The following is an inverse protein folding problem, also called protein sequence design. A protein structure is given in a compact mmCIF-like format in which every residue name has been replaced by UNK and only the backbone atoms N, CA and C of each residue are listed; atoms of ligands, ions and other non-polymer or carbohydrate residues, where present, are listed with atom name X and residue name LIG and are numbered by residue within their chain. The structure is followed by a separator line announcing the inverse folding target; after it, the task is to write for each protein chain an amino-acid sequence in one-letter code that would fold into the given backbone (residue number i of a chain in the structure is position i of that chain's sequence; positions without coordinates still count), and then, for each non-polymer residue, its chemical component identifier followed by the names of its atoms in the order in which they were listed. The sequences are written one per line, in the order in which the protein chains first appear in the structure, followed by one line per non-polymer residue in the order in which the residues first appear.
data_IF_922191159504
#
_entry.id   IF_922191159504
#
_cell.length_a   1.000
_cell.length_b   1.000
_cell.length_c   1.000
_cell.angle_alpha   90.00
_cell.angle_beta   90.00
_cell.angle_gamma   90.00
#
_symmetry.space_group_name_H-M   'P 1'
#
loop_
_entity.id
_entity.type
_entity.pdbx_description
1 polymer ?
#
# COMPACT_ATOMS: atom_id res chain seq x y z
N UNK A 1 28.88 7.97 15.26
CA UNK A 1 27.31 7.40 14.95
C UNK A 1 26.84 7.52 13.82
N UNK A 2 26.46 8.35 13.38
CA UNK A 2 25.74 8.70 12.74
C UNK A 2 25.99 8.55 11.19
N UNK A 3 27.02 8.08 11.00
CA UNK A 3 27.40 7.60 9.16
C UNK A 3 27.40 5.82 9.13
N UNK A 4 27.58 5.27 10.27
CA UNK A 4 27.17 3.53 11.06
C UNK A 4 26.44 3.26 10.45
N UNK A 5 24.57 4.54 10.94
CA UNK A 5 23.82 4.06 11.11
C UNK A 5 23.24 4.60 9.86
N UNK A 6 23.68 5.28 8.74
CA UNK A 6 22.96 5.83 7.60
C UNK A 6 24.07 4.72 6.92
N UNK A 7 24.87 4.09 6.74
CA UNK A 7 24.99 3.19 6.52
C UNK A 7 24.65 1.72 6.05
N UNK A 8 24.14 1.23 7.29
CA UNK A 8 23.13 0.09 7.93
C UNK A 8 21.86 0.14 7.23
N UNK A 9 21.48 1.69 7.36
CA UNK A 9 19.76 2.23 6.86
C UNK A 9 19.96 1.79 5.18
N UNK A 10 21.02 2.03 4.04
CA UNK A 10 21.27 2.23 3.09
C UNK A 10 21.26 0.60 2.57
N UNK A 11 21.76 0.03 3.67
CA UNK A 11 22.33 -1.72 3.14
C UNK A 11 20.82 -2.00 3.51
N UNK A 12 20.12 -2.16 4.66
CA UNK A 12 18.23 -2.15 4.76
C UNK A 12 17.66 -1.79 3.48
N UNK A 13 17.98 -0.71 3.34
CA UNK A 13 16.75 0.00 1.77
C UNK A 13 17.66 -0.96 0.63
N UNK A 14 18.58 -1.03 0.21
CA UNK A 14 19.15 -2.00 -0.67
C UNK A 14 18.28 -3.49 -0.35
N UNK A 15 18.38 -3.99 0.75
CA UNK A 15 17.80 -5.66 0.73
C UNK A 15 16.38 -5.68 0.82
N UNK A 16 15.43 -4.42 1.59
CA UNK A 16 14.33 -5.01 1.49
C UNK A 16 13.96 -3.35 1.09
N UNK A 17 13.56 -2.84 0.04
CA UNK A 17 13.45 -1.40 -0.46
C UNK A 17 12.11 -1.54 -0.27
N UNK A 18 11.23 -0.30 0.39
CA UNK A 18 9.66 -0.26 0.61
C UNK A 18 9.26 -0.05 -0.78
N UNK A 19 7.88 -0.29 -0.98
CA UNK A 19 6.91 -0.72 -2.41
C UNK A 19 6.86 1.05 -2.90
N UNK A 20 7.38 0.76 -3.83
CA UNK A 20 6.68 2.27 -4.37
C UNK A 20 7.80 3.50 -4.27
N UNK A 21 8.68 2.82 -3.34
CA UNK A 21 9.79 3.88 -2.93
C UNK A 21 11.75 3.83 -3.47
N UNK A 22 11.96 4.65 -2.90
CA UNK A 22 13.72 4.29 -3.43
C UNK A 22 14.47 5.33 -2.91
N UNK A 23 15.63 5.02 -1.90
CA UNK A 23 16.05 6.48 -1.53
C UNK A 23 17.56 5.86 -1.26
N UNK A 24 18.93 6.66 -1.65
CA UNK A 24 20.46 6.37 -1.58
C UNK A 24 21.12 7.70 -1.82
N UNK A 25 22.21 8.02 -1.83
CA UNK A 25 23.57 8.81 -1.64
C UNK A 25 23.30 9.26 -2.73
N UNK A 26 23.65 10.56 -3.18
CA UNK A 26 24.11 11.49 -4.71
C UNK A 26 25.59 11.67 -4.23
N UNK A 27 25.86 10.86 -5.15
CA UNK A 27 27.53 10.90 -5.64
C UNK A 27 28.12 10.29 -4.67
N UNK A 28 29.15 11.11 -3.56
CA UNK A 28 29.95 10.44 -2.82
C UNK A 28 29.65 10.76 -1.59
N UNK A 29 28.85 11.67 -1.14
CA UNK A 29 28.42 12.09 0.16
C UNK A 29 27.20 11.11 0.93
N UNK A 30 27.73 10.58 1.78
CA UNK A 30 26.08 9.64 2.25
C UNK A 30 25.48 10.37 3.12
N UNK A 31 25.99 11.82 3.55
CA UNK A 31 24.89 12.44 4.02
C UNK A 31 23.69 13.20 3.56
N UNK A 32 23.95 13.03 2.48
CA UNK A 32 23.02 13.71 1.02
C UNK A 32 22.50 12.95 0.00
N UNK A 33 21.24 12.40 0.35
CA UNK A 33 20.17 10.97 -0.34
C UNK A 33 19.62 11.86 -1.60
N UNK A 34 19.08 10.99 -2.17
CA UNK A 34 17.78 11.35 -3.36
C UNK A 34 16.79 9.97 -3.08
N UNK A 35 16.16 10.88 -3.13
CA UNK A 35 14.75 9.65 -2.70
C UNK A 35 13.88 9.57 -3.84
N UNK A 36 13.20 8.51 -4.33
CA UNK A 36 12.21 8.51 -5.64
C UNK A 36 11.04 7.55 -5.24
N UNK A 37 9.74 8.68 -4.95
CA UNK A 37 8.31 7.97 -4.70
C UNK A 37 7.90 8.16 -6.16
N UNK A 38 7.04 7.11 -6.34
CA UNK A 38 6.34 6.74 -7.36
C UNK A 38 4.89 6.78 -6.91
N UNK A 39 4.02 7.96 -7.99
CA UNK A 39 2.62 8.22 -7.58
C UNK A 39 1.89 6.54 -7.25
N UNK A 40 1.20 7.03 -5.75
CA UNK A 40 0.88 5.81 -5.28
C UNK A 40 -0.55 5.36 -6.57
N UNK A 41 -0.65 4.45 -6.18
CA UNK A 41 -2.21 3.50 -7.25
C UNK A 41 -3.66 4.21 -6.34
N UNK A 42 -4.17 4.46 -7.47
CA UNK A 42 -5.77 4.94 -6.88
C UNK A 42 -5.08 6.55 -6.13
N UNK A 43 -4.55 7.15 -5.98
CA UNK A 43 -4.41 8.57 -5.67
C UNK A 43 -4.65 9.12 -6.93
N UNK A 44 -4.66 10.74 -7.15
CA UNK A 44 -4.46 11.20 -8.21
C UNK A 44 -3.16 11.72 -8.57
N UNK A 45 -2.13 11.28 -7.93
CA UNK A 45 -0.62 11.07 -8.03
C UNK A 45 -0.30 10.49 -8.56
N UNK A 46 -1.21 9.08 -8.97
CA UNK A 46 -1.08 7.72 -9.96
C UNK A 46 -0.35 8.08 -10.96
N UNK A 47 0.74 7.03 -11.52
CA UNK A 47 1.89 7.58 -12.60
C UNK A 47 2.52 8.89 -12.31
N UNK A 48 2.98 9.65 -12.16
CA UNK A 48 3.51 10.43 -11.52
C UNK A 48 4.91 9.63 -10.56
N UNK A 49 5.95 10.71 -11.20
CA UNK A 49 7.25 10.54 -10.45
C UNK A 49 7.72 11.06 -9.38
N UNK A 50 8.09 11.47 -8.28
CA UNK A 50 8.46 12.38 -7.26
C UNK A 50 9.68 12.68 -6.59
N UNK A 51 10.54 12.93 -6.96
CA UNK A 51 11.91 13.11 -6.64
C UNK A 51 11.96 14.39 -5.05
N UNK A 52 12.77 13.48 -4.24
CA UNK A 52 13.07 14.08 -2.90
C UNK A 52 14.37 13.89 -2.18
N UNK A 53 15.16 15.19 -1.76
CA UNK A 53 16.05 15.57 -1.49
C UNK A 53 16.19 15.17 0.05
N UNK A 54 17.12 14.55 0.37
CA UNK A 54 17.44 13.59 2.35
C UNK A 54 18.55 14.31 2.90
N UNK A 55 18.46 15.57 4.35
CA UNK A 55 20.15 15.66 4.47
C UNK A 55 19.59 14.99 6.09
N UNK A 56 20.88 14.65 5.66
CA UNK A 56 21.20 13.99 7.68
C UNK A 56 21.72 14.92 8.08
N UNK A 57 21.13 15.43 9.35
CA UNK A 57 22.37 16.12 10.06
C UNK A 57 24.01 15.13 10.83
N UNK A 58 24.18 15.77 11.28
CA UNK A 58 25.87 15.30 11.85
C UNK A 58 25.33 14.44 13.38
N UNK A 59 24.01 14.69 13.97
CA UNK A 59 23.73 13.77 14.94
C UNK A 59 22.49 12.81 14.42
N UNK A 60 22.94 12.36 13.60
CA UNK A 60 21.57 11.43 13.39
C UNK A 60 22.05 10.05 13.88
N UNK A 61 21.21 9.77 14.51
CA UNK A 61 19.44 9.52 14.21
C UNK A 61 18.85 9.98 15.40
N UNK A 62 19.82 10.98 16.34
CA UNK A 62 19.13 12.22 17.17
C UNK A 62 18.40 13.32 16.87
N UNK A 63 18.60 13.75 15.71
CA UNK A 63 17.51 14.28 15.09
C UNK A 63 17.26 14.09 13.47
N UNK A 64 15.97 14.78 13.19
CA UNK A 64 15.33 13.98 11.81
C UNK A 64 16.13 14.52 10.66
N UNK A 65 16.09 13.80 9.38
CA UNK A 65 16.87 13.89 8.22
C UNK A 65 15.64 15.23 7.82
N UNK A 66 16.20 16.48 7.06
CA UNK A 66 15.68 17.03 6.31
C UNK A 66 15.21 16.83 5.22
N UNK A 67 13.71 16.43 4.56
CA UNK A 67 13.14 15.90 3.98
C UNK A 67 12.55 17.16 3.02
N UNK A 68 12.53 17.17 1.85
CA UNK A 68 11.95 18.28 0.65
C UNK A 68 11.85 17.27 -0.94
N UNK A 69 10.65 17.74 -1.48
CA UNK A 69 10.24 17.46 -2.60
C UNK A 69 11.10 18.10 -3.64
N UNK A 70 11.75 17.62 -4.84
CA UNK A 70 12.09 18.90 -5.66
C UNK A 70 11.63 19.16 -6.66
N UNK A 71 10.68 17.62 -6.66
CA UNK A 71 9.88 17.45 -7.65
C UNK A 71 8.21 18.83 -7.55
N UNK A 72 7.72 19.46 -8.16
CA UNK A 72 6.68 20.30 -7.65
C UNK A 72 5.54 19.35 -7.65
N UNK A 73 4.82 19.67 -6.79
CA UNK A 73 3.62 18.86 -6.46
C UNK A 73 1.99 19.61 -6.23
N UNK A 74 0.83 19.31 -6.44
CA UNK A 74 -0.15 19.65 -5.88
C UNK A 74 -0.70 19.28 -5.21
N UNK A 75 -0.20 19.46 -3.60
CA UNK A 75 -0.68 18.74 -2.39
C UNK A 75 -1.17 19.61 -1.23
N UNK A 76 -2.46 19.45 -0.34
CA UNK A 76 -2.33 20.49 0.46
C UNK A 76 -1.29 20.47 1.90
N UNK A 77 -0.64 19.15 2.09
CA UNK A 77 0.72 18.82 3.54
C UNK A 77 1.99 19.49 2.41
N UNK A 78 2.03 19.85 0.94
CA UNK A 78 3.26 20.43 0.56
C UNK A 78 3.26 21.41 0.14
N UNK A 79 4.26 22.17 0.48
CA UNK A 79 3.96 23.97 -0.03
C UNK A 79 5.24 23.64 -1.72
N UNK A 80 4.90 24.84 -2.26
CA UNK A 80 5.63 25.47 -3.28
C UNK A 80 7.12 25.06 -3.62
N UNK A 81 8.01 25.14 -2.24
CA UNK A 81 9.38 24.89 -2.35
C UNK A 81 9.73 23.17 -1.80
N UNK A 82 8.35 22.22 -2.15
CA UNK A 82 8.66 21.30 -1.47
C UNK A 82 8.99 21.24 -0.23
N UNK A 83 8.65 21.67 1.03
CA UNK A 83 8.78 21.05 2.55
C UNK A 83 7.48 20.38 2.62
N UNK A 84 7.60 19.67 3.72
CA UNK A 84 6.47 18.40 4.01
C UNK A 84 5.99 19.07 5.37
N UNK A 85 4.75 19.19 5.70
CA UNK A 85 4.21 19.16 6.91
C UNK A 85 3.52 17.20 7.29
N UNK A 86 4.98 17.04 8.01
CA UNK A 86 4.78 15.23 8.41
C UNK A 86 5.12 15.22 10.04
N UNK A 87 4.82 15.50 11.25
CA UNK A 87 5.03 15.36 12.24
C UNK A 87 5.80 14.43 12.96
N UNK A 88 6.40 13.21 12.28
CA UNK A 88 7.09 12.09 12.72
C UNK A 88 8.62 12.78 11.90
N UNK A 89 8.93 14.22 10.87
CA UNK A 89 10.08 14.49 10.62
C UNK A 89 10.55 16.11 11.67
N UNK A 90 9.57 16.44 12.57
CA UNK A 90 9.02 17.15 13.50
C UNK A 90 9.10 16.69 14.92
N UNK A 91 8.10 17.24 15.79
CA UNK A 91 7.76 16.66 17.47
C UNK A 91 7.67 15.03 17.63
N UNK A 92 7.27 14.71 16.27
CA UNK A 92 7.43 12.94 16.74
C UNK A 92 8.41 12.23 15.80
N UNK A 93 9.58 12.92 15.67
CA UNK A 93 10.95 12.50 15.30
C UNK A 93 11.63 11.16 16.49
N UNK A 94 11.83 9.86 16.13
CA UNK A 94 12.46 8.87 17.23
C UNK A 94 13.55 8.43 16.63
N UNK A 95 14.88 8.31 16.95
CA UNK A 95 15.64 7.73 16.50
C UNK A 95 15.33 6.14 15.96
N UNK A 96 14.14 5.66 16.24
CA UNK A 96 13.66 4.36 15.71
C UNK A 96 13.17 4.25 14.43
N UNK A 97 12.99 5.64 14.11
CA UNK A 97 12.54 5.88 12.75
C UNK A 97 13.84 5.67 11.90
N UNK A 98 13.33 4.99 10.70
CA UNK A 98 14.43 5.20 9.46
C UNK A 98 13.98 5.85 8.17
N UNK A 99 14.81 5.79 7.11
CA UNK A 99 14.16 6.50 5.82
C UNK A 99 13.21 5.75 5.36
N UNK A 100 13.52 4.64 5.54
CA UNK A 100 12.28 3.67 4.81
C UNK A 100 11.16 3.96 5.27
N UNK A 101 10.80 4.20 6.93
CA UNK A 101 9.62 4.05 7.46
C UNK A 101 9.34 6.08 7.02
N UNK A 102 10.53 6.79 6.76
CA UNK A 102 9.76 8.32 6.40
C UNK A 102 9.10 7.74 5.00
N UNK A 103 9.62 7.80 4.06
CA UNK A 103 9.27 7.62 2.94
C UNK A 103 7.59 6.57 2.71
N UNK A 104 7.34 5.39 3.19
CA UNK A 104 6.37 5.08 3.80
C UNK A 104 5.20 6.35 4.44
N UNK A 105 5.74 6.90 5.14
CA UNK A 105 4.81 7.53 5.76
C UNK A 105 4.74 8.73 4.84
N UNK A 106 5.71 9.33 4.33
CA UNK A 106 5.36 10.45 3.05
C UNK A 106 4.25 9.87 1.84
N UNK A 107 4.07 8.77 1.62
CA UNK A 107 3.60 7.94 0.56
C UNK A 107 2.01 7.89 0.93
N UNK A 108 1.80 7.59 2.61
CA UNK A 108 0.62 7.78 2.88
C UNK A 108 0.06 8.80 2.90
N UNK A 109 0.81 10.34 3.15
CA UNK A 109 0.48 11.26 2.98
C UNK A 109 0.02 11.53 1.98
N UNK A 110 0.86 11.08 0.43
CA UNK A 110 -0.02 11.41 -1.06
C UNK A 110 -1.26 10.53 -1.06
N UNK A 111 -1.42 9.02 -0.39
CA UNK A 111 -3.36 8.94 -0.55
C UNK A 111 -4.09 9.87 0.24
N UNK A 112 -3.51 10.05 1.31
CA UNK A 112 -4.52 10.61 2.80
C UNK A 112 -4.06 11.76 2.99
N UNK A 113 -4.08 12.88 2.12
CA UNK A 113 -3.46 14.72 3.21
C UNK A 113 -4.31 14.43 4.06
N UNK A 114 -3.73 15.11 5.16
CA UNK A 114 -4.16 15.87 6.06
C UNK A 114 -4.83 17.45 6.06
N UNK A 115 -6.50 17.63 6.03
CA UNK A 115 -6.37 19.37 5.55
C UNK A 115 -6.47 19.95 7.28
N UNK A 116 -6.45 18.87 8.00
CA UNK A 116 -6.31 19.99 9.22
C UNK A 116 -5.24 20.39 9.73
N UNK A 117 -3.87 19.93 9.38
CA UNK A 117 -3.26 21.03 9.10
C UNK A 117 -2.22 21.03 8.11
N UNK A 118 -2.96 21.90 6.84
CA UNK A 118 -2.37 22.14 5.66
C UNK A 118 -0.78 23.26 5.70
N UNK A 119 -0.03 23.23 4.88
CA UNK A 119 0.71 24.02 4.54
C UNK A 119 0.48 24.86 3.36
N UNK A 120 -0.89 24.68 2.74
CA UNK A 120 -1.27 25.23 1.31
C UNK A 120 -2.89 25.09 1.63
N UNK A 121 -3.55 25.89 2.76
CA UNK A 121 -5.05 26.47 2.72
C UNK A 121 -5.41 25.89 1.52
N UNK A 122 -5.79 26.81 0.73
CA UNK A 122 -6.36 26.73 -0.31
C UNK A 122 -6.90 25.48 -0.98
N UNK A 123 -5.63 24.60 -1.04
CA UNK A 123 -5.68 23.16 -1.92
C UNK A 123 -6.05 22.41 -0.75
N UNK A 124 -6.37 22.86 0.54
CA UNK A 124 -7.02 21.98 1.67
C UNK A 124 -8.47 22.10 1.94
N UNK A 125 -9.04 23.46 1.42
CA UNK A 125 -9.99 23.98 1.35
C UNK A 125 -10.87 23.42 0.17
N UNK A 126 -10.26 23.23 -0.85
CA UNK A 126 -10.47 22.45 -2.08
C UNK A 126 -10.91 20.93 -2.17
N UNK A 127 -9.62 20.28 -1.38
CA UNK A 127 -10.01 18.98 -0.49
C UNK A 127 -11.37 18.83 0.32
N UNK A 128 -11.48 19.99 0.96
CA UNK A 128 -13.07 19.36 2.03
C UNK A 128 -13.92 18.98 1.35
N UNK A 129 -13.90 20.65 0.39
CA UNK A 129 -15.00 21.66 -0.47
C UNK A 129 -15.68 20.43 -1.34
N UNK A 130 -14.75 20.11 -2.45
CA UNK A 130 -14.82 19.27 -3.53
C UNK A 130 -13.98 18.66 -3.89
N UNK A 131 -14.07 17.27 -3.28
CA UNK A 131 -12.74 16.20 -3.67
C UNK A 131 -12.72 15.68 -4.96
N UNK A 132 -13.49 15.81 -5.72
CA UNK A 132 -13.37 15.86 -7.11
C UNK A 132 -12.79 16.53 -8.10
N UNK A 133 -13.13 17.92 -7.72
CA UNK A 133 -12.24 18.89 -8.18
C UNK A 133 -11.05 18.80 -7.88
N UNK A 134 -10.04 18.61 -6.36
CA UNK A 134 -9.22 18.29 -5.88
C UNK A 134 -8.71 16.97 -7.13
N UNK A 135 -9.16 15.65 -7.18
CA UNK A 135 -8.29 14.85 -7.17
C UNK A 135 -8.45 15.17 -9.35
N UNK A 136 -9.04 15.94 -9.78
CA UNK A 136 -8.93 16.08 -10.95
C UNK A 136 -7.29 17.35 -11.46
N UNK A 137 -7.77 18.32 -10.42
CA UNK A 137 -6.32 19.09 -9.90
C UNK A 137 -4.80 18.48 -9.88
N UNK A 138 -5.00 18.09 -9.33
CA UNK A 138 -3.86 16.89 -8.81
C UNK A 138 -3.33 15.93 -9.74
N UNK A 139 -4.67 15.50 -10.34
CA UNK A 139 -4.03 14.47 -11.50
C UNK A 139 -3.58 15.10 -12.72
N UNK A 140 -4.14 16.38 -13.37
CA UNK A 140 -3.69 17.05 -14.60
C UNK A 140 -2.35 18.13 -13.87
N UNK A 141 -1.87 17.95 -12.73
CA UNK A 141 -0.71 18.49 -12.40
C UNK A 141 0.19 17.58 -12.41
N UNK A 142 0.03 16.35 -12.01
CA UNK A 142 0.74 15.31 -11.80
C UNK A 142 1.34 14.94 -13.22
N UNK A 143 0.38 14.76 -14.26
CA UNK A 143 0.77 14.29 -15.71
C UNK A 143 1.11 15.96 -16.54
N UNK A 144 0.97 16.65 -16.07
CA UNK A 144 1.79 18.21 -17.05
C UNK A 144 3.15 18.20 -16.12
N UNK A 145 3.48 17.84 -15.02
CA UNK A 145 4.71 18.26 -14.38
C UNK A 145 5.78 16.74 -15.08
N UNK A 146 4.77 15.64 -15.32
CA UNK A 146 5.45 14.96 -15.92
C UNK A 146 6.19 15.43 -17.41
N UNK A 147 5.09 15.88 -17.60
CA UNK A 147 6.09 16.96 -18.84
C UNK A 147 6.94 17.44 -18.51
N UNK A 148 6.96 18.59 -17.88
CA UNK A 148 8.24 19.11 -17.70
C UNK A 148 9.39 18.75 -17.34
N UNK A 149 9.14 17.50 -16.09
CA UNK A 149 10.77 17.32 -15.13
C UNK A 149 11.79 16.38 -16.49
N UNK A 150 10.93 16.11 -17.71
CA UNK A 150 12.00 16.00 -19.02
C UNK A 150 12.96 16.60 -19.09
N UNK A 151 12.85 18.06 -18.76
CA UNK A 151 13.87 18.80 -19.18
C UNK A 151 15.14 19.26 -18.28
N UNK A 152 15.03 18.89 -16.77
CA UNK A 152 16.24 18.96 -16.17
C UNK A 152 16.13 17.39 -15.13
N UNK A 153 18.27 16.54 -15.36
CA UNK A 153 18.45 15.91 -14.99
C UNK A 153 18.33 15.66 -13.39
N UNK A 154 17.53 14.13 -12.70
CA UNK A 154 18.45 13.03 -12.04
C UNK A 154 16.98 11.93 -11.87
N UNK A 155 17.81 10.90 -11.20
CA UNK A 155 16.87 10.14 -10.98
C UNK A 155 16.00 9.07 -11.26
N UNK A 156 16.03 8.68 -12.42
CA UNK A 156 14.93 7.84 -12.96
C UNK A 156 15.58 6.03 -12.65
N UNK A 157 16.56 5.82 -11.57
CA UNK A 157 16.87 4.57 -11.46
C UNK A 157 16.25 3.84 -9.40
N UNK A 158 15.33 3.09 -9.65
CA UNK A 158 14.87 1.71 -9.10
C UNK A 158 13.87 1.31 -9.40
N UNK A 159 13.23 0.34 -10.19
CA UNK A 159 12.17 -0.74 -9.69
C UNK A 159 13.05 -1.78 -10.12
N UNK A 160 12.73 -3.00 -8.86
CA UNK A 160 12.58 -4.47 -8.70
C UNK A 160 13.95 -5.39 -8.52
N UNK A 161 13.56 -6.13 -7.84
CA UNK A 161 14.05 -7.06 -7.48
C UNK A 161 12.73 -8.04 -7.28
N UNK A 162 12.92 -9.17 -6.86
CA UNK A 162 11.74 -10.38 -7.71
C UNK A 162 11.72 -10.25 -9.30
N UNK A 163 12.38 -10.56 -9.76
CA UNK A 163 12.30 -11.20 -11.09
C UNK A 163 12.16 -12.41 -10.76
N UNK A 164 11.40 -13.60 -10.96
CA UNK A 164 11.44 -14.83 -11.08
C UNK A 164 11.19 -15.12 -12.48
N UNK A 165 12.02 -16.06 -12.87
CA UNK A 165 12.26 -16.07 -14.73
C UNK A 165 11.28 -14.97 -15.32
N UNK A 166 11.68 -14.30 -16.55
CA UNK A 166 10.86 -13.62 -17.14
C UNK A 166 10.17 -14.71 -18.25
N UNK A 167 8.62 -15.23 -17.75
CA UNK A 167 7.30 -15.45 -18.69
C UNK A 167 7.28 -13.89 -19.75
N UNK A 168 7.58 -14.01 -20.50
CA UNK A 168 7.34 -13.05 -21.77
C UNK A 168 5.74 -13.02 -21.17
N UNK A 169 5.60 -11.48 -20.78
CA UNK A 169 4.16 -10.75 -20.18
C UNK A 169 3.12 -11.22 -22.38
N UNK A 170 2.86 -13.05 -22.69
CA UNK A 170 2.15 -12.60 -24.09
C UNK A 170 0.73 -12.53 -23.40
N UNK A 171 0.00 -11.98 -24.13
CA UNK A 171 -1.63 -11.48 -23.57
C UNK A 171 -2.47 -12.83 -23.86
N UNK A 172 -2.61 -13.45 -22.79
CA UNK A 172 -3.60 -14.71 -22.85
C UNK A 172 -5.00 -14.17 -23.79
N UNK A 173 -5.15 -14.78 -24.41
CA UNK A 173 -6.66 -14.75 -25.43
C UNK A 173 -7.32 -14.68 -24.14
N UNK A 174 -8.47 -13.36 -24.46
CA UNK A 174 -9.46 -13.17 -23.51
C UNK A 174 -9.05 -11.94 -22.75
N UNK A 175 -7.68 -12.17 -22.16
CA UNK A 175 -7.29 -10.78 -20.95
C UNK A 175 -7.49 -8.98 -21.28
N UNK A 176 -8.24 -8.29 -19.96
CA UNK A 176 -7.99 -6.75 -20.97
C UNK A 176 -6.82 -6.34 -21.53
N UNK A 177 -6.76 -6.11 -22.36
CA UNK A 177 -5.31 -5.32 -23.17
C UNK A 177 -4.79 -4.78 -22.03
N UNK A 178 -3.45 -4.76 -21.98
CA UNK A 178 -2.60 -3.66 -21.33
C UNK A 178 -1.92 -2.47 -21.66
N UNK A 179 -1.49 -1.75 -21.25
CA UNK A 179 -0.96 -0.60 -21.63
C UNK A 179 0.08 -0.73 -22.05
N UNK A 180 0.00 0.11 -23.05
CA UNK A 180 1.86 0.25 -23.71
C UNK A 180 2.38 0.73 -23.08
N UNK A 181 3.42 0.34 -23.51
CA UNK A 181 5.24 0.76 -22.93
C UNK A 181 5.22 2.35 -23.32
N UNK A 182 5.71 3.50 -22.51
CA UNK A 182 6.26 4.61 -23.16
C UNK A 182 7.66 4.94 -23.84
N UNK A 183 7.85 5.90 -24.47
CA UNK A 183 8.74 6.06 -25.25
C UNK A 183 10.37 5.31 -24.51
N UNK A 184 10.73 5.94 -22.82
CA UNK A 184 11.79 5.56 -22.54
C UNK A 184 11.31 3.89 -22.26
N UNK A 185 10.52 3.27 -21.69
CA UNK A 185 10.57 1.74 -21.31
C UNK A 185 10.87 1.13 -23.04
N UNK A 186 10.21 1.75 -23.67
CA UNK A 186 10.40 0.92 -25.05
C UNK A 186 12.13 1.22 -25.05
N UNK A 187 12.69 2.01 -25.20
CA UNK A 187 14.22 2.38 -25.30
C UNK A 187 14.64 0.97 -24.27
N UNK A 188 14.51 0.86 -23.22
CA UNK A 188 14.68 0.23 -22.11
C UNK A 188 14.19 -1.61 -22.61
N UNK A 189 13.18 -1.86 -23.17
CA UNK A 189 13.11 -3.01 -23.34
C UNK A 189 14.09 -3.28 -24.82
N UNK A 190 14.53 -2.38 -25.64
CA UNK A 190 15.79 -2.84 -26.72
C UNK A 190 16.80 -2.66 -26.10
N UNK A 191 17.20 -2.08 -25.46
CA UNK A 191 18.84 -1.81 -24.52
C UNK A 191 18.87 -2.82 -23.80
N UNK A 192 18.13 -3.20 -22.83
CA UNK A 192 18.31 -4.27 -21.90
C UNK A 192 19.15 -5.60 -22.27
N UNK A 193 18.80 -6.51 -23.21
CA UNK A 193 19.53 -7.40 -23.58
C UNK A 193 20.61 -6.87 -24.16
N UNK A 194 21.46 -5.81 -24.94
CA UNK A 194 22.38 -5.52 -25.30
C UNK A 194 23.17 -5.61 -24.18
N UNK A 195 22.65 -4.20 -23.03
CA UNK A 195 23.76 -4.51 -21.81
C UNK A 195 23.53 -5.48 -21.01
N UNK A 196 23.08 -6.38 -21.03
CA UNK A 196 23.28 -6.95 -20.11
C UNK A 196 24.37 -8.04 -20.90
N UNK A 197 24.20 -8.10 -21.93
CA UNK A 197 25.09 -9.14 -22.43
C UNK A 197 26.79 -8.67 -22.84
N UNK A 198 26.72 -7.24 -22.75
CA UNK A 198 28.20 -6.10 -22.64
C UNK A 198 28.40 -6.38 -20.58
N UNK A 199 27.44 -6.80 -19.93
CA UNK A 199 27.51 -6.46 -18.46
C UNK A 199 27.31 -7.56 -17.67
N UNK A 200 27.86 -9.01 -17.96
CA UNK A 200 27.10 -9.97 -17.64
C UNK A 200 26.81 -10.63 -15.59
N UNK A 201 28.10 -9.31 -15.06
CA UNK A 201 27.99 -9.73 -13.67
C UNK A 201 27.28 -8.68 -12.92
N UNK A 202 26.52 -7.90 -13.68
CA UNK A 202 26.63 -6.36 -13.32
C UNK A 202 24.84 -6.57 -13.04
N UNK A 203 24.89 -5.77 -11.35
CA UNK A 203 23.21 -6.42 -10.77
C UNK A 203 22.34 -5.71 -12.13
N UNK A 204 20.96 -6.64 -12.45
CA UNK A 204 19.71 -5.63 -13.20
C UNK A 204 19.49 -4.16 -12.68
N UNK A 205 19.53 -4.15 -11.64
CA UNK A 205 19.12 -2.79 -11.29
C UNK A 205 20.27 -1.87 -12.01
N UNK A 206 21.53 -1.83 -12.43
CA UNK A 206 22.79 -0.83 -12.17
C UNK A 206 22.83 -1.19 -13.91
N UNK A 207 22.32 -1.98 -14.37
CA UNK A 207 21.94 -2.16 -15.96
C UNK A 207 20.59 -1.29 -16.40
N UNK A 208 19.88 -1.07 -15.45
CA UNK A 208 18.79 -0.50 -15.88
C UNK A 208 19.35 1.37 -15.76
N UNK A 209 19.90 1.49 -14.73
CA UNK A 209 21.12 2.51 -14.19
C UNK A 209 21.59 3.14 -16.07
N UNK A 210 22.56 2.11 -16.34
CA UNK A 210 23.27 3.10 -17.52
C UNK A 210 22.40 2.84 -18.87
N UNK A 211 21.53 2.43 -19.09
CA UNK A 211 20.26 2.14 -20.19
C UNK A 211 20.00 3.83 -20.10
N UNK A 212 19.31 4.14 -18.48
CA UNK A 212 18.54 4.99 -18.02
C UNK A 212 19.42 6.82 -18.91
N UNK A 213 20.58 6.47 -17.99
CA UNK A 213 21.70 7.26 -18.43
C UNK A 213 22.32 7.58 -20.02
N UNK A 214 22.43 6.74 -20.86
CA UNK A 214 21.92 6.69 -22.43
C UNK A 214 20.89 6.82 -22.40
N UNK A 215 19.81 6.84 -22.08
CA UNK A 215 18.54 7.84 -22.56
C UNK A 215 18.82 9.20 -22.42
N UNK A 216 19.15 9.38 -21.19
CA UNK A 216 19.24 11.20 -20.96
C UNK A 216 20.36 11.65 -22.20
N UNK A 217 21.11 11.00 -22.58
CA UNK A 217 22.53 11.34 -23.56
C UNK A 217 21.94 11.83 -25.17
N UNK A 218 20.73 10.68 -25.58
CA UNK A 218 20.00 10.75 -26.48
C UNK A 218 19.32 11.95 -27.11
N UNK A 219 19.40 12.84 -28.14
CA UNK A 219 18.88 13.78 -28.57
C UNK A 219 17.77 13.47 -28.97
N UNK A 220 16.80 14.90 -29.40
CA UNK A 220 15.44 14.77 -29.47
C UNK A 220 15.46 13.85 -30.73
N UNK A 221 15.66 13.75 -31.80
CA UNK A 221 15.56 12.96 -32.92
C UNK A 221 15.42 11.57 -32.55
N UNK A 222 16.66 11.19 -31.43
CA UNK A 222 16.89 10.01 -31.28
C UNK A 222 15.96 9.16 -30.58
N UNK A 223 15.65 10.03 -29.60
CA UNK A 223 14.44 10.41 -28.58
C UNK A 223 12.99 9.84 -29.68
N UNK A 224 12.53 10.46 -30.65
CA UNK A 224 11.92 10.38 -31.48
C UNK A 224 10.94 9.39 -32.04
N UNK A 225 11.95 7.80 -32.81
CA UNK A 225 11.26 6.91 -32.75
C UNK A 225 10.31 6.21 -31.89
N UNK A 226 11.06 6.20 -30.62
CA UNK A 226 10.51 5.70 -29.48
C UNK A 226 9.14 6.07 -29.11
N UNK A 227 9.27 7.41 -29.08
CA UNK A 227 8.17 8.47 -28.67
C UNK A 227 6.79 8.49 -29.77
N UNK A 228 7.04 8.16 -31.06
CA UNK A 228 6.02 8.21 -32.20
C UNK A 228 5.62 6.74 -31.59
N UNK A 229 6.63 5.81 -31.35
CA UNK A 229 5.96 4.20 -31.39
C UNK A 229 4.86 4.07 -30.03
N UNK A 230 5.16 4.94 -29.32
CA UNK A 230 4.53 4.77 -27.91
C UNK A 230 3.36 5.33 -28.04
N UNK A 231 3.09 6.85 -29.06
CA UNK A 231 2.12 7.15 -29.44
C UNK A 231 1.15 6.32 -30.26
N UNK A 232 1.63 5.95 -31.56
CA UNK A 232 0.93 4.80 -32.34
C UNK A 232 0.48 3.32 -31.62
N UNK A 233 0.86 3.05 -30.47
CA UNK A 233 0.42 1.99 -30.04
C UNK A 233 -0.52 2.50 -28.31
N UNK A 234 -0.14 3.62 -28.01
CA UNK A 234 -1.20 4.39 -27.23
C UNK A 234 -2.55 4.25 -27.91
N UNK A 235 -2.55 4.60 -29.24
CA UNK A 235 -4.02 5.37 -30.07
C UNK A 235 -4.66 3.47 -30.46
N UNK A 236 -3.87 2.48 -30.87
CA UNK A 236 -3.77 1.09 -31.23
C UNK A 236 -4.93 0.90 -29.53
N UNK A 237 -3.97 0.57 -28.44
CA UNK A 237 -4.43 0.45 -27.39
C UNK A 237 -5.77 0.67 -26.68
N UNK A 238 -6.16 2.32 -27.43
CA UNK A 238 -7.90 2.95 -27.37
C UNK A 238 -8.69 1.47 -28.02
N UNK A 239 -8.39 1.72 -29.33
CA UNK A 239 -9.16 0.57 -30.07
C UNK A 239 -9.55 -0.77 -29.68
N UNK A 240 -8.43 -1.51 -29.22
CA UNK A 240 -8.41 -2.40 -28.61
C UNK A 240 -9.29 -2.98 -26.98
N UNK A 241 -8.93 -1.71 -26.19
CA UNK A 241 -9.90 -1.88 -25.13
C UNK A 241 -11.62 -1.65 -25.35
N UNK A 242 -11.70 -0.45 -26.52
CA UNK A 242 -12.95 -0.58 -27.20
C UNK A 242 -13.71 -1.43 -27.33
N UNK A 243 -12.91 -2.63 -28.31
CA UNK A 243 -12.92 -3.82 -28.60
C UNK A 243 -13.40 -5.10 -27.44
N UNK A 244 -12.33 -4.88 -26.98
CA UNK A 244 -12.34 -5.63 -25.72
C UNK A 244 -13.72 -5.27 -24.86
N UNK A 245 -13.91 -4.42 -24.48
CA UNK A 245 -15.22 -3.74 -24.02
C UNK A 245 -16.40 -4.09 -24.37
N UNK A 246 -16.67 -3.81 -25.73
CA UNK A 246 -17.65 -4.47 -26.74
C UNK A 246 -17.92 -5.84 -26.61
N UNK A 247 -17.32 -6.39 -26.13
CA UNK A 247 -17.07 -8.07 -26.06
C UNK A 247 -17.49 -8.61 -24.77
N UNK A 248 -17.38 -8.13 -24.41
CA UNK A 248 -17.60 -8.48 -22.25
C UNK A 248 -19.35 -8.19 -22.49
N UNK A 249 -19.32 -9.65 -21.99
CA UNK A 249 -20.76 -10.01 -21.29
C UNK A 249 -21.35 -8.58 -19.59
N UNK A 250 -22.23 -8.34 -19.37
CA UNK A 250 -22.46 -7.22 -18.03
C UNK A 250 -21.82 -8.08 -16.93
N UNK A 251 -22.24 -9.72 -16.89
CA UNK A 251 -22.07 -10.70 -16.07
C UNK A 251 -20.19 -10.73 -15.54
N UNK A 252 -19.33 -11.02 -17.00
CA UNK A 252 -18.36 -10.92 -17.31
C UNK A 252 -17.66 -9.41 -16.64
N UNK A 253 -18.12 -8.10 -17.13
CA UNK A 253 -17.63 -6.77 -16.53
C UNK A 253 -17.54 -6.57 -15.40
N UNK A 254 -19.04 -7.19 -14.55
CA UNK A 254 -19.21 -7.46 -13.20
C UNK A 254 -18.21 -8.05 -12.22
N UNK A 255 -17.82 -9.28 -12.90
CA UNK A 255 -16.71 -10.20 -12.25
C UNK A 255 -15.11 -9.29 -12.38
N UNK A 256 -14.90 -8.46 -13.22
CA UNK A 256 -14.01 -8.02 -13.60
C UNK A 256 -13.60 -6.86 -12.60
N UNK A 257 -15.05 -5.80 -12.58
CA UNK A 257 -14.80 -5.04 -11.63
C UNK A 257 -14.55 -5.45 -10.36
N UNK A 258 -15.49 -6.48 -9.67
CA UNK A 258 -15.19 -6.82 -8.73
C UNK A 258 -13.43 -7.95 -7.95
N UNK A 259 -12.92 -8.52 -9.15
CA UNK A 259 -11.61 -8.64 -9.23
C UNK A 259 -10.67 -7.55 -8.99
N UNK A 260 -10.91 -6.34 -9.78
CA UNK A 260 -10.11 -5.12 -9.50
C UNK A 260 -10.55 -4.96 -7.76
N UNK A 261 -11.87 -4.62 -7.50
CA UNK A 261 -12.02 -4.32 -5.72
C UNK A 261 -11.10 -4.90 -4.58
N UNK A 262 -11.29 -6.47 -5.04
CA UNK A 262 -11.23 -7.70 -4.35
C UNK A 262 -8.86 -7.22 -4.24
N UNK A 263 -8.04 -6.85 -5.48
CA UNK A 263 -7.55 -6.25 -5.66
C UNK A 263 -6.75 -5.19 -5.28
N UNK A 264 -7.37 -4.17 -5.26
CA UNK A 264 -7.55 -3.12 -4.53
C UNK A 264 -7.50 -3.31 -2.98
N UNK A 265 -8.52 -4.33 -2.18
CA UNK A 265 -8.93 -3.88 -1.20
C UNK A 265 -7.41 -5.31 -0.35
N UNK A 266 -6.99 -5.69 -1.02
CA UNK A 266 -5.80 -6.91 -0.77
C UNK A 266 -4.35 -6.02 -0.48
N UNK A 267 -4.41 -4.64 -1.52
CA UNK A 267 -2.83 -4.10 -1.97
C UNK A 267 -3.02 -2.93 -0.46
N UNK A 268 -4.34 -2.81 -0.30
CA UNK A 268 -4.39 -1.36 0.56
C UNK A 268 -4.57 -1.94 2.26
N UNK A 269 -5.02 -3.59 2.53
CA UNK A 269 -4.57 -4.19 3.48
C UNK A 269 -2.94 -5.06 3.95
N UNK A 270 -2.54 -4.92 2.85
CA UNK A 270 -0.88 -5.28 2.71
C UNK A 270 0.08 -4.11 3.08
N UNK A 271 -0.39 -3.14 2.52
CA UNK A 271 0.06 -1.87 3.07
C UNK A 271 -0.18 -1.58 4.74
N UNK A 272 -1.46 -1.18 5.12
CA UNK A 272 -1.85 -0.53 5.96
C UNK A 272 -0.91 -1.90 7.51
N UNK A 273 -0.90 -3.28 6.77
CA UNK A 273 0.13 -4.05 7.60
C UNK A 273 1.20 -4.05 7.76
N UNK A 274 1.58 -3.36 6.93
CA UNK A 274 3.16 -3.07 6.84
C UNK A 274 3.23 -1.69 7.49
N UNK A 275 2.44 -0.55 7.24
CA UNK A 275 2.40 0.32 8.46
C UNK A 275 2.44 0.15 9.59
N UNK A 276 1.58 -0.89 10.08
CA UNK A 276 1.26 -1.15 11.22
C UNK A 276 2.54 -1.67 12.21
N UNK A 277 3.16 -2.60 10.87
CA UNK A 277 4.67 -3.07 11.71
C UNK A 277 5.44 -2.57 11.95
N UNK A 278 5.89 -0.97 10.89
CA UNK A 278 6.70 -0.12 11.52
C UNK A 278 6.67 0.81 12.29
N UNK A 279 5.35 0.90 12.93
CA UNK A 279 4.62 2.02 13.41
C UNK A 279 5.17 0.79 15.40
N UNK A 280 5.71 -0.55 14.85
CA UNK A 280 5.69 -1.50 16.43
C UNK A 280 4.38 -1.81 17.06
N UNK A 281 2.88 -2.19 16.63
CA UNK A 281 1.99 -2.38 16.62
C UNK A 281 1.96 -4.21 17.67
N UNK A 282 1.79 -4.07 18.70
CA UNK A 282 1.95 -5.04 19.45
C UNK A 282 1.18 -6.54 18.89
N UNK A 283 2.38 -7.40 19.13
CA UNK A 283 1.53 -9.07 18.00
C UNK A 283 -0.11 -9.35 19.20
N UNK A 284 -0.99 -9.58 18.45
CA UNK A 284 -2.16 -9.86 19.30
C UNK A 284 -1.81 -11.51 20.52
N UNK A 285 -2.30 -11.47 21.46
CA UNK A 285 -2.19 -12.54 22.49
C UNK A 285 -2.01 -14.35 21.32
N UNK A 286 -0.90 -14.70 22.03
CA UNK A 286 -0.49 -16.04 21.49
C UNK A 286 -1.87 -16.86 22.46
N UNK A 287 -2.07 -18.27 21.38
CA UNK A 287 -3.30 -19.07 21.85
C UNK A 287 -2.40 -20.27 22.76
N UNK A 288 -2.70 -21.06 23.43
CA UNK A 288 -2.05 -22.10 23.99
C UNK A 288 -1.74 -22.95 22.96
N UNK A 289 -2.53 -23.37 22.42
CA UNK A 289 -1.74 -24.24 21.22
C UNK A 289 -1.02 -23.61 19.93
N UNK A 290 -0.33 -22.26 20.03
CA UNK A 290 0.35 -21.02 19.35
C UNK A 290 1.08 -21.75 20.03
N UNK A 291 1.17 -21.18 21.22
CA UNK A 291 2.51 -21.29 22.44
C UNK A 291 3.15 -22.90 22.20
N UNK A 292 2.39 -24.05 22.09
CA UNK A 292 2.70 -25.51 22.30
C UNK A 292 3.16 -25.92 20.98
N UNK A 293 3.00 -25.23 19.52
CA UNK A 293 2.99 -25.68 18.13
C UNK A 293 4.88 -24.42 17.86
N UNK A 294 4.89 -23.38 18.87
CA UNK A 294 5.79 -22.79 18.58
C UNK A 294 7.04 -23.30 19.38
N UNK A 295 6.93 -24.10 20.37
CA UNK A 295 8.18 -24.90 21.04
C UNK A 295 8.17 -26.57 20.28
N UNK A 296 7.02 -26.87 19.89
CA UNK A 296 7.66 -28.41 19.43
C UNK A 296 7.38 -28.36 18.28
N UNK A 297 7.85 -27.44 17.38
CA UNK A 297 7.80 -27.44 16.00
C UNK A 297 9.46 -27.60 15.99
N UNK A 298 9.66 -28.33 14.71
CA UNK A 298 11.33 -28.80 14.82
C UNK A 298 11.46 -28.80 12.82
N UNK A 299 12.39 -27.83 12.68
CA UNK A 299 12.98 -27.66 11.12
C UNK A 299 13.09 -28.76 10.66
N UNK A 300 13.66 -29.93 11.15
CA UNK A 300 14.26 -31.25 10.55
C UNK A 300 13.51 -31.88 9.22
N UNK A 301 14.27 -32.23 8.21
CA UNK A 301 13.55 -32.59 6.92
C UNK A 301 11.79 -33.39 6.68
N UNK A 302 11.56 -33.36 5.69
CA UNK A 302 10.62 -34.39 4.82
C UNK A 302 9.21 -34.17 4.64
N UNK A 303 8.89 -33.75 5.76
CA UNK A 303 7.02 -33.06 5.49
C UNK A 303 6.85 -32.02 5.11
N UNK A 304 6.10 -31.55 4.17
CA UNK A 304 5.59 -30.49 4.36
C UNK A 304 5.14 -29.54 5.26
N UNK A 305 5.30 -27.93 5.19
CA UNK A 305 4.31 -27.64 6.38
C UNK A 305 3.28 -27.72 6.68
N UNK A 306 2.31 -27.97 5.67
CA UNK A 306 0.94 -28.58 6.30
C UNK A 306 1.21 -29.65 6.50
N UNK A 307 1.64 -30.77 6.43
CA UNK A 307 1.62 -31.87 7.07
C UNK A 307 2.21 -31.97 8.58
N UNK A 308 3.42 -30.87 8.98
CA UNK A 308 3.98 -30.69 10.30
C UNK A 308 2.51 -30.03 11.37
N UNK A 309 2.13 -29.17 10.54
CA UNK A 309 1.04 -28.37 11.01
C UNK A 309 -0.78 -29.31 11.70
N UNK A 310 -0.53 -29.99 10.38
CA UNK A 310 -1.63 -31.26 10.69
C UNK A 310 -1.15 -32.48 11.76
N UNK A 311 -0.04 -32.67 11.55
CA UNK A 311 0.45 -33.72 13.17
C UNK A 311 0.69 -32.59 14.46
N UNK A 312 1.05 -31.58 14.54
CA UNK A 312 1.18 -30.75 16.11
C UNK A 312 -0.32 -30.80 15.91
N UNK A 313 -1.56 -30.75 15.43
CA UNK A 313 -3.02 -30.65 15.74
C UNK A 313 -3.36 -31.64 16.76
N UNK A 314 -3.29 -32.80 15.48
CA UNK A 314 -3.67 -34.21 16.27
C UNK A 314 -2.86 -34.35 17.63
N UNK A 315 -1.50 -34.17 17.94
CA UNK A 315 -0.87 -34.63 19.06
C UNK A 315 -1.36 -33.12 20.05
N UNK A 316 -1.57 -31.98 19.65
CA UNK A 316 -2.29 -31.31 20.55
C UNK A 316 -3.73 -31.78 21.02
N UNK A 317 -4.29 -32.39 19.97
CA UNK A 317 -5.58 -33.02 20.46
C UNK A 317 -5.95 -34.12 21.36
N UNK A 318 -4.90 -34.82 21.44
CA UNK A 318 -4.49 -36.38 22.14
C UNK A 318 -3.69 -35.85 23.47
N UNK A 319 -3.02 -34.43 23.71
CA UNK A 319 -2.87 -34.31 25.05
C UNK A 319 -3.65 -33.93 26.14
N UNK A 320 -3.72 -34.36 27.51
CA UNK A 320 -4.34 -34.15 28.18
C UNK A 320 -4.62 -32.92 29.39
N UNK A 321 -5.82 -32.50 29.58
CA UNK A 321 -6.03 -31.38 30.53
C UNK A 321 -4.69 -31.08 31.25
N UNK A 322 -4.11 -31.96 32.22
CA UNK A 322 -3.45 -31.57 33.24
C UNK A 322 -1.83 -30.93 32.15
N UNK A 323 -1.64 -31.63 31.03
CA UNK A 323 -0.99 -31.40 30.15
C UNK A 323 -0.59 -29.78 29.69
N UNK A 324 -1.85 -29.59 29.21
CA UNK A 324 -2.27 -28.36 28.61
C UNK A 324 -2.72 -27.11 29.54
N UNK A 325 -3.12 -27.86 30.73
CA UNK A 325 -2.92 -26.32 31.86
C UNK A 325 -1.82 -25.39 31.81
N UNK A 326 -0.43 -25.95 31.58
CA UNK A 326 0.96 -25.45 31.59
C UNK A 326 0.82 -24.13 29.93
N UNK A 327 0.56 -24.62 28.79
CA UNK A 327 0.01 -23.69 27.92
C UNK A 327 -1.02 -23.19 27.97
N UNK A 328 -2.02 -23.21 29.15
CA UNK A 328 -2.88 -22.36 29.05
C UNK A 328 -2.59 -21.22 30.11
N UNK A 329 -1.75 -21.19 31.05
CA UNK A 329 -1.41 -20.86 31.69
C UNK A 329 -0.62 -19.27 31.04
N UNK A 330 0.43 -20.15 30.28
CA UNK A 330 0.98 -18.84 29.64
C UNK A 330 0.54 -18.25 28.63
N UNK A 331 -0.74 -18.93 27.82
CA UNK A 331 -1.55 -18.05 26.57
C UNK A 331 -2.06 -16.46 28.07
N UNK A 332 -2.24 -17.43 29.35
CA UNK A 332 -3.31 -16.32 30.03
C UNK A 332 -2.01 -15.29 30.06
N UNK A 333 -0.82 -15.51 30.49
CA UNK A 333 0.24 -14.39 30.67
C UNK A 333 0.53 -13.76 29.53
N UNK A 334 0.28 -14.39 28.21
CA UNK A 334 0.21 -13.90 26.92
C UNK A 334 -0.67 -12.39 26.85
N UNK A 335 -1.96 -13.02 27.30
CA UNK A 335 -2.92 -11.78 27.31
C UNK A 335 -2.50 -10.54 28.27
N UNK A 336 -1.94 -10.71 29.21
CA UNK A 336 -1.59 -9.56 30.23
C UNK A 336 0.00 -8.83 29.45
N UNK A 337 0.69 -9.56 29.08
CA UNK A 337 1.84 -9.01 28.57
C UNK A 337 0.61 -8.45 27.33
N UNK A 338 -0.16 -8.53 26.35
CA UNK A 338 -0.70 -7.73 25.21
C UNK A 338 -0.98 -6.96 25.86
N UNK A 339 -1.94 -6.77 26.84
CA UNK A 339 -2.69 -5.77 27.51
C UNK A 339 -1.97 -4.77 27.69
N UNK A 340 -1.08 -5.05 28.63
CA UNK A 340 0.04 -4.36 29.02
C UNK A 340 0.78 -3.75 27.69
N UNK A 341 1.15 -4.20 26.71
CA UNK A 341 1.99 -3.16 25.65
C UNK A 341 0.93 -2.52 24.43
N UNK A 342 -0.70 -3.00 24.31
CA UNK A 342 -1.56 -2.50 23.57
C UNK A 342 -1.90 -0.99 24.29
N UNK A 343 -1.73 -1.25 25.34
CA UNK A 343 -2.16 -0.02 26.25
C UNK A 343 -1.12 1.03 25.51
N UNK A 344 0.21 0.95 26.13
CA UNK A 344 1.65 1.81 25.93
C UNK A 344 1.42 1.96 24.20
N UNK A 345 1.44 0.80 23.88
CA UNK A 345 1.26 1.70 22.09
C UNK A 345 0.06 2.75 21.67
N UNK A 346 -0.76 2.07 22.41
CA UNK A 346 -2.25 3.21 21.97
C UNK A 346 -1.96 4.51 22.87
N UNK A 347 -1.67 4.31 24.29
CA UNK A 347 -1.38 5.99 24.47
C UNK A 347 0.00 6.92 24.08
N UNK A 348 0.66 6.03 22.74
CA UNK A 348 2.08 6.84 22.02
C UNK A 348 1.21 7.00 20.98
N UNK A 349 0.12 6.25 20.52
CA UNK A 349 -0.20 6.96 19.12
C UNK A 349 -1.07 8.03 19.13
N UNK A 350 -1.70 8.27 20.32
CA UNK A 350 -1.96 9.30 20.88
C UNK A 350 -1.44 10.69 21.14
N UNK A 351 -0.33 10.34 21.87
CA UNK A 351 0.88 11.33 21.48
C UNK A 351 1.33 11.59 20.18
N UNK A 352 1.51 10.65 19.37
CA UNK A 352 2.18 11.45 18.14
C UNK A 352 0.64 11.45 16.73
N UNK A 353 -0.49 11.97 17.99
CA UNK A 353 -1.66 12.50 17.00
C UNK A 353 -2.54 11.05 15.73
N UNK A 354 -2.06 10.09 16.27
CA UNK A 354 -2.71 8.55 15.34
C UNK A 354 -4.03 8.23 16.26
N UNK A 355 -4.62 8.92 16.55
CA UNK A 355 -6.00 8.27 16.88
C UNK A 355 -6.83 7.21 15.62
N UNK A 356 -7.05 7.19 14.87
CA UNK A 356 -7.02 6.65 13.65
C UNK A 356 -6.70 5.20 13.64
N UNK A 357 -5.75 4.70 14.88
CA UNK A 357 -5.14 3.42 14.47
C UNK A 357 -5.51 3.09 16.22
N UNK A 358 -5.89 3.55 16.94
CA UNK A 358 -6.64 3.27 18.42
C UNK A 358 -7.90 2.82 17.97
N UNK A 359 -8.35 1.32 19.01
CA UNK A 359 -9.62 0.31 19.39
C UNK A 359 -10.29 1.41 19.65
N UNK A 360 -11.54 1.30 18.93
CA UNK A 360 -12.75 2.23 19.08
C UNK A 360 -13.06 0.84 20.40
N UNK A 361 -13.20 1.98 21.46
CA UNK A 361 -13.71 1.66 22.70
C UNK A 361 -15.09 1.48 22.27
N UNK A 362 -16.24 0.47 22.36
CA UNK A 362 -17.05 0.36 22.43
C UNK A 362 -17.51 0.86 23.81
N UNK A 363 -18.23 2.39 24.09
CA UNK A 363 -19.38 2.65 24.69
C UNK A 363 -20.25 1.71 24.84
N UNK A 364 -20.30 0.52 25.95
CA UNK A 364 -21.43 0.14 26.25
C UNK A 364 -21.50 1.69 26.88
N UNK A 365 -22.53 2.26 26.68
CA UNK A 365 -24.05 3.36 27.11
C UNK A 365 -24.46 1.91 27.86
N UNK A 366 -24.36 2.15 29.20
CA UNK A 366 -25.23 1.40 29.99
C UNK A 366 -26.67 2.61 30.09
N UNK A 367 -27.62 1.87 29.16
CA UNK A 367 -28.86 2.75 29.29
C UNK A 367 -29.33 2.34 30.56
N UNK A 368 -29.12 3.71 31.11
CA UNK A 368 -29.92 3.95 32.41
C UNK A 368 -31.11 3.09 32.37
N UNK A 369 -31.91 2.26 32.73
CA UNK A 369 -32.56 1.75 32.99
C UNK A 369 -33.96 3.27 33.31
N UNK A 370 -34.51 4.16 32.63
CA UNK A 370 -36.11 4.54 33.13
C UNK A 370 -36.75 3.97 33.01
N UNK A 371 -37.43 3.15 34.69
CA UNK A 371 -38.78 2.92 35.11
C UNK A 371 -39.60 3.95 34.57
N UNK A 372 -40.32 3.89 33.60
CA UNK A 372 -41.60 4.19 33.33
C UNK A 372 -42.19 3.41 32.67
N UNK A 373 -43.13 2.96 33.61
CA UNK A 373 -44.51 2.80 33.84
C UNK A 373 -45.59 2.54 32.58
N UNK A 374 -45.65 1.05 31.83
CA UNK A 374 -47.07 1.07 30.91
C UNK A 374 -48.19 -0.31 31.29
N UNK A 375 -49.14 0.32 31.87
CA UNK A 375 -50.41 -0.69 32.67
C UNK A 375 -50.37 -1.80 31.50
N UNK A 376 -50.53 -2.71 31.98
CA UNK A 376 -51.30 -3.86 31.14
C UNK A 376 -52.39 -3.81 30.85
N UNK A 377 -52.70 -4.04 29.54
CA UNK A 377 -54.34 -4.64 28.92
C UNK A 377 -54.26 -5.97 28.30
N UNK A 378 -54.55 -6.95 29.02
CA UNK A 378 -55.52 -7.73 27.84
C UNK A 378 -56.01 -7.75 26.93
N UNK A 379 -55.26 -8.87 25.38
CA UNK A 379 -56.52 -8.61 24.24
C UNK A 379 -56.04 -9.90 23.62
N UNK A 380 -56.28 -11.21 24.57
CA UNK A 380 -57.14 -12.09 23.25
C UNK A 380 -56.78 -12.62 22.14
N UNK A 381 -55.62 -14.18 21.62
CA UNK A 381 -55.79 -14.29 20.42
C UNK A 381 -56.82 -15.04 19.87
N UNK A 382 -57.42 -14.68 18.44
CA UNK A 382 -58.52 -14.91 18.06
C UNK A 382 -57.88 -15.63 16.48
N UNK A 383 -57.60 -17.02 16.56
CA UNK A 383 -57.39 -17.67 15.46
C UNK A 383 -58.30 -17.79 14.11
N UNK A 384 -58.36 -17.30 12.81
CA UNK A 384 -59.44 -17.81 11.96
C UNK A 384 -59.29 -18.31 10.14
N UNK A 385 -59.05 -19.10 10.52
CA UNK A 385 -58.81 -20.12 9.41
C UNK A 385 -60.38 -19.02 8.23
N UNK A 386 -60.02 -18.59 7.00
CA UNK A 386 -60.47 -18.33 5.95
C UNK A 386 -60.29 -19.30 4.39
N UNK A 387 -61.69 -19.96 4.49
CA UNK A 387 -61.32 -21.16 2.96
C UNK A 387 -62.06 -19.94 1.98
N UNK A 388 -61.62 -20.06 1.05
CA UNK A 388 -62.62 -19.73 -0.27
C UNK A 388 -62.90 -20.55 -0.90
N UNK A 389 -64.50 -20.07 -1.25
CA UNK A 389 -65.23 -21.57 -2.05
C UNK A 389 -66.56 -20.36 -2.24
N UNK A 390 -67.02 -20.34 -3.01
CA UNK A 390 -67.06 -21.03 -4.78
C UNK A 390 -67.89 -20.42 -5.66
N UNK A 391 -68.12 -20.70 -7.28
CA UNK A 391 -68.59 -20.69 -8.36
C UNK A 391 -69.44 -19.88 -9.04
N UNK A 392 -69.36 -19.48 -10.73
CA UNK A 392 -69.97 -20.26 -11.90
C UNK A 392 -69.61 -19.59 -12.54
N UNK A 393 -68.87 -20.70 -13.39
CA UNK A 393 -69.08 -21.00 -14.46
C UNK A 393 -69.96 -20.20 -15.74
N UNK A 394 -69.87 -20.14 -17.07
CA UNK A 394 -69.78 -21.11 -18.06
C UNK A 394 -69.36 -20.77 -19.37
N UNK A 395 -68.55 -21.47 -20.24
CA UNK A 395 -68.82 -22.10 -21.42
C UNK A 395 -68.13 -20.73 -22.37
N UNK A 396 -67.76 -20.78 -23.90
CA UNK A 396 -67.45 -22.46 -24.63
C UNK A 396 -66.44 -21.66 -26.12
N UNK A 397 -66.13 -22.29 -26.50
CA UNK A 397 -65.30 -22.89 -27.74
C UNK A 397 -64.56 -21.61 -28.87
N UNK A 398 -63.80 -21.77 -29.27
CA UNK A 398 -62.45 -22.38 -29.91
C UNK A 398 -61.52 -22.30 -29.91
#
# INVERSE_FOLDING_TARGET
MALKRIQKELHDLQRDPPAQCSAGPVGEDLFHWQATIMGPGDSPYQSGVFFLTIHFPTDYPFKPPKVAFTTKIYHPNINSNGSICLDILRSQWSPALTVSKVLLSICSLLCDPNPDDPLVPDIAQIYKLDKEKYNRLARDWTQNQSVSLFSNASSLARFVSVIPAVKSFTTSAGAPPKRPLNGYMRFVKQQQPLVVRQYPDVKAVDVIRKIAQQWRTLTADQKQPFQQASVVAREQFKVDLQRYQSQLSPAQAAALKEERRRRLAKRKAIRRKRELNSLGKPKRPRSAFNIYMAEHYEESRGVTMQGKMKMLREEWTKLSTSQKQVYMQLAEDDKVRYKNEIKSWEEHMMDIGREDLIRRKETRKKKTATKGGKKKSKGKVVETKAAGATTARSRKKA
#
